data_IF_581184255673
#
_entry.id   IF_581184255673
#
_cell.length_a   1.000
_cell.length_b   1.000
_cell.length_c   1.000
_cell.angle_alpha   90.00
_cell.angle_beta   90.00
_cell.angle_gamma   90.00
#
_symmetry.space_group_name_H-M   'P 1'
#
loop_
_entity.id
_entity.type
_entity.pdbx_description
1 polymer ?
#
# COMPACT_ATOMS: atom_id res chain seq x y z
N UNK A 1 -2.19 -60.78 -32.57
CA UNK A 1 -2.97 -60.65 -31.79
C UNK A 1 -2.61 -60.81 -30.49
N UNK A 2 -2.44 -59.99 -29.14
CA UNK A 2 -2.90 -58.69 -29.34
C UNK A 2 -2.51 -57.63 -28.52
N UNK A 3 -2.75 -56.33 -28.12
CA UNK A 3 -2.54 -55.25 -27.57
C UNK A 3 -2.38 -55.88 -25.70
N UNK A 4 -1.59 -54.99 -24.77
CA UNK A 4 -2.19 -53.91 -24.30
C UNK A 4 -1.67 -53.08 -23.90
N UNK A 5 -2.29 -51.77 -24.04
CA UNK A 5 -1.93 -50.59 -23.61
C UNK A 5 -2.53 -50.41 -21.71
N UNK A 6 -1.53 -49.66 -21.13
CA UNK A 6 -1.76 -48.84 -19.84
C UNK A 6 -1.52 -47.81 -19.89
N UNK A 7 -2.55 -46.63 -19.64
CA UNK A 7 -2.50 -44.97 -19.75
C UNK A 7 -2.36 -44.72 -18.44
N UNK A 8 -2.84 -43.62 -18.25
CA UNK A 8 -3.40 -42.64 -17.17
C UNK A 8 -2.42 -41.95 -16.44
N UNK A 9 -1.75 -40.90 -16.55
CA UNK A 9 -2.58 -39.81 -16.21
C UNK A 9 -3.26 -39.46 -14.67
N UNK A 10 -1.92 -38.86 -14.04
CA UNK A 10 -2.24 -38.13 -12.47
C UNK A 10 -1.96 -37.30 -12.63
N UNK A 11 -2.75 -36.01 -13.40
CA UNK A 11 -3.46 -34.84 -12.83
C UNK A 11 -3.92 -35.00 -11.25
N UNK A 12 -3.40 -34.46 -10.53
CA UNK A 12 -4.35 -34.14 -9.07
C UNK A 12 -3.57 -33.72 -8.55
N UNK A 13 -3.05 -32.92 -7.93
CA UNK A 13 -3.02 -32.19 -6.57
C UNK A 13 -2.86 -30.90 -6.91
N UNK A 14 -3.94 -30.49 -6.58
CA UNK A 14 -4.78 -29.10 -6.29
C UNK A 14 -3.93 -28.95 -4.98
N UNK A 15 -3.34 -28.27 -4.66
CA UNK A 15 -2.86 -27.94 -3.16
C UNK A 15 -3.97 -27.07 -2.59
N UNK A 16 -5.05 -28.36 -2.09
CA UNK A 16 -5.34 -27.98 -0.73
C UNK A 16 -5.11 -26.92 0.22
N UNK A 17 -4.56 -25.87 0.06
CA UNK A 17 -3.92 -24.49 1.29
C UNK A 17 -5.15 -25.14 2.44
N UNK A 18 -4.43 -25.56 3.30
CA UNK A 18 -4.70 -25.68 4.49
C UNK A 18 -5.07 -24.61 5.15
N UNK A 19 -6.35 -24.26 5.47
CA UNK A 19 -6.83 -22.79 5.73
C UNK A 19 -6.80 -22.36 6.94
N UNK A 20 -5.94 -22.82 7.55
CA UNK A 20 -5.60 -22.48 9.02
C UNK A 20 -4.00 -21.88 9.40
N UNK A 21 -4.49 -20.85 8.72
CA UNK A 21 -2.90 -19.45 8.75
C UNK A 21 -3.37 -19.00 10.05
N UNK A 22 -3.07 -19.85 11.17
CA UNK A 22 -3.28 -19.05 12.92
C UNK A 22 -2.57 -18.06 13.36
N UNK A 23 -2.27 -17.03 12.66
CA UNK A 23 -1.18 -16.11 13.61
C UNK A 23 -2.45 -14.86 14.38
N UNK A 24 -2.11 -14.41 15.35
CA UNK A 24 -2.73 -13.31 15.77
C UNK A 24 -2.94 -12.12 14.48
N UNK A 25 -1.80 -12.24 13.81
CA UNK A 25 -2.35 -11.21 12.80
C UNK A 25 -3.48 -11.74 11.65
N UNK A 26 -3.69 -12.80 11.40
CA UNK A 26 -4.48 -13.19 9.96
C UNK A 26 -5.80 -13.22 10.95
N UNK A 27 -5.74 -13.43 12.16
CA UNK A 27 -7.33 -13.21 12.97
C UNK A 27 -7.79 -12.27 12.86
N UNK A 28 -7.10 -10.85 12.70
CA UNK A 28 -7.65 -9.74 13.13
C UNK A 28 -7.83 -9.05 11.82
N UNK A 29 -6.60 -9.05 11.01
CA UNK A 29 -7.40 -8.48 9.40
C UNK A 29 -8.31 -9.31 9.03
N UNK A 30 -8.47 -10.63 9.20
CA UNK A 30 -9.11 -11.47 8.36
C UNK A 30 -9.16 -11.84 6.93
N UNK A 31 -7.91 -11.64 6.31
CA UNK A 31 -7.55 -11.65 5.04
C UNK A 31 -8.02 -13.03 4.05
N UNK A 32 -7.66 -13.86 5.00
CA UNK A 32 -7.54 -15.07 4.32
C UNK A 32 -9.51 -15.75 4.44
N UNK A 33 -9.99 -15.56 5.21
CA UNK A 33 -11.71 -15.21 4.80
C UNK A 33 -12.41 -14.63 3.59
N UNK A 34 -11.32 -13.07 3.88
CA UNK A 34 -12.00 -12.34 2.87
C UNK A 34 -11.97 -12.31 1.03
N UNK A 35 -10.49 -13.32 0.99
CA UNK A 35 -10.33 -14.19 -0.37
C UNK A 35 -10.51 -15.82 -0.60
N UNK A 36 -11.38 -16.15 0.61
CA UNK A 36 -12.16 -17.68 0.66
C UNK A 36 -11.86 -17.96 -1.03
N UNK A 37 -11.67 -18.82 -1.56
CA UNK A 37 -12.18 -20.21 -2.96
C UNK A 37 -11.95 -18.62 -3.81
N UNK A 38 -11.05 -17.93 -3.99
CA UNK A 38 -10.48 -17.09 -5.01
C UNK A 38 -8.80 -16.94 -5.01
N UNK A 39 -8.63 -16.49 -6.50
CA UNK A 39 -7.30 -16.55 -6.86
C UNK A 39 -6.23 -15.67 -6.35
N UNK A 40 -5.59 -15.78 -5.68
CA UNK A 40 -4.59 -14.85 -5.05
C UNK A 40 -3.60 -14.12 -6.11
N UNK A 41 -3.46 -14.82 -7.29
CA UNK A 41 -2.87 -14.75 -8.44
C UNK A 41 -3.36 -13.58 -9.34
N UNK A 42 -4.46 -14.06 -9.20
CA UNK A 42 -5.43 -13.20 -10.30
C UNK A 42 -5.17 -11.28 -9.21
N UNK A 43 -5.93 -11.11 -8.05
CA UNK A 43 -5.95 -10.01 -6.88
C UNK A 43 -4.12 -9.41 -7.23
N UNK A 44 -3.27 -10.29 -6.75
CA UNK A 44 -1.90 -9.09 -6.39
C UNK A 44 -1.88 -9.29 -8.01
N UNK A 45 -1.96 -9.52 -9.13
CA UNK A 45 -0.83 -9.37 -10.43
C UNK A 45 -2.00 -8.17 -11.18
N UNK A 46 -3.42 -8.41 -10.60
CA UNK A 46 -4.26 -6.66 -10.37
C UNK A 46 -3.91 -5.50 -10.11
N UNK A 47 -2.82 -5.45 -9.20
CA UNK A 47 -2.46 -4.23 -8.48
C UNK A 47 -0.99 -4.50 -9.22
N UNK A 48 -0.44 -5.07 -10.25
CA UNK A 48 1.03 -4.62 -10.63
C UNK A 48 0.87 -3.10 -11.64
N UNK A 49 2.03 -2.42 -11.78
CA UNK A 49 1.68 -1.60 -12.65
C UNK A 49 2.17 -2.29 -13.82
N UNK A 50 1.41 -1.43 -15.11
CA UNK A 50 1.60 -1.94 -16.71
C UNK A 50 2.81 -2.31 -17.11
N UNK A 51 3.57 -3.35 -18.03
CA UNK A 51 4.64 -3.14 -18.46
C UNK A 51 4.48 -2.40 -19.40
N UNK A 52 5.71 -2.03 -20.32
CA UNK A 52 6.30 -1.13 -21.14
C UNK A 52 5.61 -1.97 -22.56
N UNK A 53 5.63 -3.38 -22.73
CA UNK A 53 5.47 -4.19 -23.79
C UNK A 53 3.90 -3.63 -24.09
N UNK A 54 3.91 -2.98 -25.57
CA UNK A 54 2.40 -2.67 -25.82
C UNK A 54 1.84 -3.52 -26.68
N UNK A 55 0.60 -3.15 -26.82
CA UNK A 55 -0.44 -3.96 -28.02
C UNK A 55 -0.45 -5.31 -27.52
N UNK A 56 -0.38 -5.81 -26.47
CA UNK A 56 -0.74 -7.37 -25.62
C UNK A 56 -1.66 -6.91 -24.74
N UNK A 57 -2.45 -8.37 -24.23
CA UNK A 57 -3.47 -8.21 -23.48
C UNK A 57 -2.27 -8.84 -22.33
N UNK A 58 -2.58 -7.75 -20.67
CA UNK A 58 -1.74 -8.35 -19.62
C UNK A 58 -2.49 -9.48 -19.18
N UNK A 59 -1.86 -10.67 -18.89
CA UNK A 59 -2.81 -12.13 -17.97
C UNK A 59 -2.31 -11.50 -16.77
N UNK A 60 -3.52 -12.04 -15.99
CA UNK A 60 -3.88 -11.32 -14.91
C UNK A 60 -3.67 -12.90 -13.86
N UNK A 61 -3.95 -14.30 -14.23
CA UNK A 61 -3.52 -15.40 -13.77
C UNK A 61 -5.05 -15.96 -14.46
N UNK A 62 -5.14 -17.47 -13.63
CA UNK A 62 -5.78 -18.28 -14.08
C UNK A 62 -7.34 -18.22 -13.27
N UNK A 63 -8.39 -18.54 -13.64
CA UNK A 63 -9.40 -18.59 -12.16
C UNK A 63 -10.16 -19.84 -12.85
N UNK A 64 -10.48 -21.12 -12.42
CA UNK A 64 -12.29 -21.76 -13.02
C UNK A 64 -11.73 -22.42 -14.08
N UNK A 65 -9.99 -22.49 -14.40
CA UNK A 65 -10.03 -23.25 -16.02
C UNK A 65 -9.91 -21.84 -17.02
N UNK A 66 -10.27 -20.82 -16.91
CA UNK A 66 -10.44 -19.31 -17.69
C UNK A 66 -8.86 -18.42 -17.48
N UNK A 67 -8.21 -18.25 -18.30
CA UNK A 67 -7.62 -16.85 -18.10
C UNK A 67 -8.39 -15.87 -18.18
N UNK A 68 -7.42 -15.16 -16.72
CA UNK A 68 -8.06 -13.65 -16.75
C UNK A 68 -7.16 -12.51 -17.38
N UNK A 69 -7.34 -11.80 -17.89
CA UNK A 69 -6.96 -10.86 -19.09
C UNK A 69 -7.93 -9.68 -18.59
N UNK A 70 -6.35 -8.54 -18.70
CA UNK A 70 -6.82 -6.85 -19.15
C UNK A 70 -6.77 -6.75 -20.22
N UNK A 71 -7.24 -5.72 -20.78
CA UNK A 71 -7.07 -5.80 -22.57
C UNK A 71 -5.67 -4.87 -22.48
N UNK A 72 -5.25 -5.17 -24.08
CA UNK A 72 -4.35 -3.92 -24.25
C UNK A 72 -4.78 -2.86 -24.18
N UNK A 73 -6.02 -2.49 -24.70
CA UNK A 73 -6.31 -0.60 -24.50
C UNK A 73 -6.81 -0.06 -22.65
N UNK A 74 -6.78 -1.11 -21.63
CA UNK A 74 -6.60 -0.79 -20.56
C UNK A 74 -5.65 -0.65 -19.91
N UNK A 75 -4.67 -1.65 -20.42
CA UNK A 75 -2.69 -1.25 -19.80
C UNK A 75 -2.53 0.25 -20.60
N UNK A 76 -2.53 0.26 -21.71
CA UNK A 76 -2.48 1.51 -22.43
C UNK A 76 -3.35 2.58 -21.79
N UNK A 77 -4.10 2.49 -21.60
CA UNK A 77 -5.30 3.94 -20.40
C UNK A 77 -4.40 3.87 -18.99
N UNK A 78 -4.18 2.78 -18.38
CA UNK A 78 -3.62 2.97 -17.04
C UNK A 78 -2.09 3.37 -17.20
N UNK A 79 -1.09 3.48 -18.14
CA UNK A 79 0.02 3.74 -18.69
C UNK A 79 -0.05 5.48 -18.62
N UNK A 80 -1.38 5.99 -19.07
CA UNK A 80 -1.62 7.39 -19.03
C UNK A 80 -2.32 7.71 -18.04
N UNK A 81 -2.57 7.26 -17.02
CA UNK A 81 -3.26 7.13 -15.44
C UNK A 81 -2.06 7.53 -14.65
N UNK A 82 -1.26 6.75 -14.95
CA UNK A 82 0.24 6.65 -13.77
C UNK A 82 0.84 8.11 -14.26
N UNK A 83 0.75 8.33 -15.49
CA UNK A 83 1.69 9.58 -15.45
C UNK A 83 0.33 11.31 -14.81
N UNK A 84 -0.85 10.96 -15.01
CA UNK A 84 -1.40 11.67 -14.23
C UNK A 84 -1.34 11.40 -13.23
N UNK A 85 -0.94 10.33 -12.55
CA UNK A 85 -0.80 10.22 -10.72
C UNK A 85 0.68 11.23 -10.51
N UNK A 86 1.59 11.42 -11.45
CA UNK A 86 2.71 11.60 -11.73
C UNK A 86 3.10 13.57 -11.04
N UNK A 87 1.88 14.13 -11.97
CA UNK A 87 1.56 15.17 -12.17
C UNK A 87 1.10 15.68 -10.75
N UNK A 88 -0.15 14.64 -10.36
CA UNK A 88 -0.99 14.58 -8.79
C UNK A 88 0.29 14.86 -8.15
N UNK A 89 1.13 14.05 -7.83
CA UNK A 89 2.09 13.99 -6.75
C UNK A 89 3.13 15.13 -6.60
N UNK A 90 3.37 15.37 -8.11
CA UNK A 90 4.70 16.44 -8.22
C UNK A 90 3.91 18.12 -7.71
N UNK A 91 2.01 17.98 -7.28
CA UNK A 91 1.64 19.03 -6.77
C UNK A 91 1.72 18.68 -5.52
N UNK A 92 1.45 17.86 -5.09
CA UNK A 92 1.32 17.05 -3.55
C UNK A 92 2.74 17.54 -3.22
N UNK A 93 3.50 17.18 -3.60
CA UNK A 93 4.85 17.69 -3.10
C UNK A 93 5.28 19.23 -2.98
N UNK A 94 5.12 19.98 -4.05
CA UNK A 94 5.04 21.28 -3.83
C UNK A 94 4.56 22.17 -3.01
N UNK A 95 3.10 21.67 -2.93
CA UNK A 95 2.45 22.11 -1.50
C UNK A 95 3.01 21.50 0.01
N UNK A 96 3.74 20.46 0.04
CA UNK A 96 4.49 20.36 1.23
C UNK A 96 5.53 20.82 1.04
N UNK A 97 6.05 21.13 0.53
CA UNK A 97 7.52 21.76 0.80
C UNK A 97 7.17 23.18 0.98
N UNK A 98 6.10 23.55 0.48
CA UNK A 98 6.18 25.28 0.71
C UNK A 98 4.71 25.45 2.13
N UNK A 99 4.82 24.72 2.85
CA UNK A 99 3.50 24.24 4.51
C UNK A 99 4.62 24.25 5.25
N UNK A 100 4.16 25.53 6.14
CA UNK A 100 4.91 25.31 7.41
C UNK A 100 5.10 24.92 8.54
N UNK A 101 7.00 24.91 9.00
CA UNK A 101 7.09 23.72 9.99
C UNK A 101 6.20 23.39 10.98
N UNK A 102 5.02 24.36 11.60
CA UNK A 102 4.41 24.01 12.43
C UNK A 102 2.86 23.13 11.97
N UNK A 103 2.48 23.29 10.66
CA UNK A 103 1.62 22.86 10.19
C UNK A 103 1.76 21.17 9.67
N UNK A 104 3.19 21.03 9.48
CA UNK A 104 3.85 19.87 9.11
C UNK A 104 3.82 19.04 10.44
N UNK A 105 4.25 19.69 11.34
CA UNK A 105 4.17 18.86 12.44
C UNK A 105 2.88 18.35 13.21
N UNK A 106 1.85 19.55 13.18
CA UNK A 106 0.29 19.01 13.29
C UNK A 106 -0.10 17.52 12.64
N UNK A 107 0.19 17.92 11.20
CA UNK A 107 -0.21 16.68 10.23
C UNK A 107 0.68 15.63 10.79
N UNK A 108 1.57 15.51 11.26
CA UNK A 108 2.37 13.96 11.48
C UNK A 108 1.96 13.53 12.93
N UNK A 109 1.69 14.12 13.61
CA UNK A 109 0.33 13.50 15.12
C UNK A 109 -0.41 12.99 14.56
N UNK A 110 -0.98 11.99 15.02
CA UNK A 110 -2.41 11.57 15.24
C UNK A 110 -2.78 11.37 16.45
N UNK A 111 -2.09 12.18 17.58
CA UNK A 111 -2.94 12.60 18.52
C UNK A 111 -4.06 13.62 18.36
N UNK A 112 -5.47 13.27 18.87
CA UNK A 112 -5.90 14.55 18.55
C UNK A 112 -5.74 15.92 19.52
N UNK A 113 -4.91 16.48 20.51
CA UNK A 113 -4.49 17.03 20.96
C UNK A 113 -2.70 17.58 21.47
N UNK A 114 -2.13 16.67 21.08
CA UNK A 114 -0.72 16.31 21.74
C UNK A 114 -0.08 16.77 19.98
N UNK A 115 0.41 18.25 20.70
CA UNK A 115 1.74 18.47 19.39
C UNK A 115 3.05 17.45 19.06
N UNK A 116 3.24 17.08 17.72
CA UNK A 116 4.79 16.33 18.10
C UNK A 116 5.72 17.10 16.92
N UNK A 117 6.77 17.57 17.87
CA UNK A 117 7.95 18.63 17.07
C UNK A 117 8.44 17.56 16.11
N UNK A 118 8.27 17.12 15.18
CA UNK A 118 9.01 16.15 14.48
C UNK A 118 8.00 16.59 12.67
N UNK A 119 8.41 17.42 11.56
CA UNK A 119 7.41 17.97 10.51
C UNK A 119 7.31 16.44 9.59
N UNK A 120 6.12 16.42 9.49
CA UNK A 120 6.05 15.39 8.16
C UNK A 120 6.94 16.09 6.51
N UNK A 121 7.69 14.78 6.43
CA UNK A 121 8.84 15.32 5.45
C UNK A 121 8.78 14.50 4.05
N UNK A 122 9.13 15.23 3.06
CA UNK A 122 9.38 13.83 1.80
C UNK A 122 10.19 12.68 2.73
N UNK A 123 10.47 11.53 2.15
CA UNK A 123 11.23 10.41 2.24
C UNK A 123 11.90 10.43 1.46
N UNK A 124 13.07 9.98 1.13
CA UNK A 124 14.39 9.32 0.39
C UNK A 124 13.67 8.59 -0.63
N UNK A 125 12.82 7.54 -0.33
CA UNK A 125 11.86 6.60 -1.09
C UNK A 125 10.90 6.68 -1.70
N UNK A 126 10.44 8.37 -1.39
CA UNK A 126 8.96 8.67 -2.02
C UNK A 126 8.94 8.07 -3.20
N UNK A 127 9.80 7.49 -4.13
CA UNK A 127 8.81 7.06 -5.16
C UNK A 127 8.16 5.88 -4.91
N UNK A 128 9.38 4.81 -3.94
CA UNK A 128 8.58 3.82 -3.34
C UNK A 128 7.02 3.59 -2.31
N UNK A 129 6.93 4.80 -2.18
CA UNK A 129 5.77 5.04 -1.68
C UNK A 129 4.47 5.22 -2.92
N UNK A 130 5.21 6.40 -3.49
CA UNK A 130 4.23 6.79 -4.79
C UNK A 130 3.58 5.37 -5.07
N UNK A 131 4.31 4.60 -5.81
CA UNK A 131 4.34 3.20 -6.07
C UNK A 131 2.84 2.25 -5.78
N UNK A 132 2.98 2.58 -3.94
CA UNK A 132 2.22 1.88 -3.26
C UNK A 132 0.94 2.44 -4.08
N UNK A 133 0.35 3.65 -4.01
CA UNK A 133 -0.41 4.27 -4.56
C UNK A 133 -0.76 3.98 -6.40
N UNK A 134 0.03 4.22 -6.90
CA UNK A 134 -0.06 4.24 -8.46
C UNK A 134 -0.58 2.26 -8.46
N UNK A 135 -0.09 1.40 -7.63
CA UNK A 135 -0.70 0.06 -7.45
C UNK A 135 -2.06 -0.27 -7.35
N UNK A 136 -2.52 0.66 -6.18
CA UNK A 136 -3.85 0.61 -5.86
C UNK A 136 -4.58 1.04 -7.39
N UNK A 137 -4.28 2.41 -7.38
CA UNK A 137 -4.89 2.78 -8.12
C UNK A 137 -5.13 2.23 -10.25
N UNK A 138 -4.07 1.29 -10.42
CA UNK A 138 -3.88 0.04 -11.19
C UNK A 138 -4.93 -0.87 -10.95
N UNK A 139 -4.81 -1.39 -9.59
CA UNK A 139 -5.63 -2.31 -8.84
C UNK A 139 -7.73 -2.07 -9.36
N UNK A 140 -7.52 -0.93 -8.57
CA UNK A 140 -8.95 -0.08 -9.16
C UNK A 140 -9.79 -0.19 -10.76
N UNK A 141 -8.87 0.36 -11.31
CA UNK A 141 -9.34 0.41 -12.90
C UNK A 141 -9.39 -0.58 -13.37
N UNK A 142 -8.19 -1.83 -13.13
CA UNK A 142 -8.68 -2.98 -13.80
C UNK A 142 -10.13 -3.69 -13.43
N UNK A 143 -10.08 -3.41 -11.53
CA UNK A 143 -11.65 -4.45 -11.32
C UNK A 143 -12.62 -3.85 -12.10
N UNK A 144 -12.77 -2.68 -12.59
CA UNK A 144 -13.63 -1.61 -12.92
C UNK A 144 -14.36 -1.95 -14.44
N UNK A 145 -12.84 -2.97 -15.32
CA UNK A 145 -12.81 -3.15 -16.23
C UNK A 145 -13.85 -4.77 -16.37
N UNK A 146 -14.29 -5.41 -15.23
CA UNK A 146 -15.45 -6.66 -15.10
C UNK A 146 -16.70 -6.10 -14.83
N UNK A 147 -17.25 -6.84 -15.22
CA UNK A 147 -19.00 -6.96 -14.59
C UNK A 147 -19.07 -7.10 -13.52
N UNK A 148 -19.92 -6.65 -12.38
CA UNK A 148 -20.22 -6.46 -11.24
C UNK A 148 -20.21 -7.81 -10.87
N UNK A 149 -20.58 -8.81 -11.21
CA UNK A 149 -21.27 -10.08 -10.88
C UNK A 149 -19.68 -10.69 -10.92
N UNK A 150 -18.83 -10.42 -11.99
CA UNK A 150 -17.22 -10.82 -12.15
C UNK A 150 -16.29 -10.06 -10.77
N UNK A 151 -16.74 -9.00 -10.96
CA UNK A 151 -16.01 -8.32 -9.77
C UNK A 151 -16.11 -9.14 -7.87
N UNK A 152 -17.69 -9.41 -8.06
CA UNK A 152 -18.03 -10.05 -6.39
C UNK A 152 -17.04 -11.60 -6.62
N UNK A 153 -17.07 -12.28 -7.99
CA UNK A 153 -16.44 -13.80 -7.70
C UNK A 153 -15.03 -13.85 -7.78
N UNK A 154 -14.46 -12.73 -8.38
CA UNK A 154 -13.03 -12.71 -8.74
C UNK A 154 -12.31 -11.69 -7.34
N UNK A 155 -12.97 -11.08 -6.94
CA UNK A 155 -12.08 -9.77 -5.60
C UNK A 155 -13.07 -9.79 -4.71
N UNK A 156 -14.33 -10.22 -4.63
CA UNK A 156 -14.88 -9.99 -3.45
C UNK A 156 -15.07 -8.33 -2.78
N UNK A 157 -15.07 -7.55 -3.70
CA UNK A 157 -14.60 -6.25 -4.11
C UNK A 157 -16.12 -5.13 -4.27
N UNK A 158 -16.46 -4.40 -4.22
CA UNK A 158 -17.41 -3.61 -4.56
C UNK A 158 -17.04 -2.25 -4.20
N UNK A 159 -16.81 -1.10 -5.75
CA UNK A 159 -17.24 0.42 -5.55
C UNK A 159 -18.21 0.84 -5.54
N UNK A 160 -18.17 1.68 -4.52
CA UNK A 160 -19.31 2.94 -4.76
C UNK A 160 -19.95 3.23 -5.89
N UNK A 161 -21.13 3.53 -6.08
CA UNK A 161 -21.40 4.25 -7.53
C UNK A 161 -20.92 5.49 -7.65
N UNK A 162 -20.57 6.26 -6.70
CA UNK A 162 -19.86 7.79 -6.98
C UNK A 162 -18.39 7.37 -7.70
N UNK A 163 -17.82 6.62 -7.11
CA UNK A 163 -16.39 6.46 -7.20
C UNK A 163 -16.26 5.52 -8.49
N UNK A 164 -17.31 4.91 -8.77
CA UNK A 164 -17.44 4.41 -10.37
C UNK A 164 -17.65 5.00 -11.66
N UNK A 165 -18.44 6.22 -11.05
CA UNK A 165 -18.59 7.46 -12.30
C UNK A 165 -17.25 7.89 -11.97
N UNK A 166 -17.02 8.39 -11.05
CA UNK A 166 -15.30 9.39 -11.07
C UNK A 166 -14.21 8.64 -12.20
N UNK A 167 -14.00 7.06 -11.96
CA UNK A 167 -13.33 6.15 -12.47
C UNK A 167 -13.79 6.30 -14.09
N UNK A 168 -15.18 6.18 -14.28
CA UNK A 168 -15.63 6.24 -15.36
C UNK A 168 -15.53 7.76 -16.48
N UNK A 169 -15.54 8.75 -16.03
CA UNK A 169 -15.25 9.97 -16.09
C UNK A 169 -13.34 9.89 -16.07
N UNK A 170 -12.59 9.52 -15.31
CA UNK A 170 -11.26 9.50 -15.46
C UNK A 170 -10.87 8.83 -16.73
N UNK A 171 -11.49 7.65 -17.19
CA UNK A 171 -11.34 7.09 -18.29
C UNK A 171 -11.86 7.78 -19.56
N UNK A 172 -12.77 8.52 -19.01
CA UNK A 172 -12.90 9.41 -20.32
C UNK A 172 -12.21 10.46 -21.50
N UNK A 173 -11.43 11.18 -19.60
CA UNK A 173 -9.92 12.11 -19.72
C UNK A 173 -9.05 11.50 -20.46
N UNK A 174 -8.56 9.83 -20.24
CA UNK A 174 -7.18 9.22 -20.57
C UNK A 174 -7.63 8.78 -22.17
N UNK A 175 -9.14 8.61 -22.44
CA UNK A 175 -9.10 8.52 -24.00
C UNK A 175 -8.73 9.51 -24.65
N UNK A 176 -8.43 10.72 -24.28
CA UNK A 176 -8.61 11.95 -25.12
C UNK A 176 -7.22 12.37 -25.16
N UNK A 177 -6.17 12.00 -24.47
CA UNK A 177 -4.67 12.16 -24.40
C UNK A 177 -4.13 10.96 -25.43
N UNK A 178 -3.16 11.54 -25.87
CA UNK A 178 -2.51 10.95 -27.06
C UNK A 178 -1.24 10.27 -26.15
N UNK A 179 -1.58 8.75 -26.55
CA UNK A 179 -0.46 7.93 -26.05
C UNK A 179 1.06 7.77 -26.29
N UNK A 180 1.63 9.57 -27.24
CA UNK A 180 2.25 9.50 -27.71
C UNK A 180 3.94 9.52 -26.73
N UNK A 181 4.26 9.00 -27.28
CA UNK A 181 5.83 8.22 -26.81
C UNK A 181 6.90 9.08 -27.27
N UNK A 182 7.39 10.33 -26.58
CA UNK A 182 8.68 10.83 -26.80
C UNK A 182 9.57 10.65 -25.69
N UNK A 183 10.23 9.83 -25.47
CA UNK A 183 11.98 9.82 -25.43
C UNK A 183 11.53 9.90 -23.23
N UNK A 184 11.56 8.71 -22.73
CA UNK A 184 11.80 8.95 -21.61
C UNK A 184 13.35 7.84 -21.15
N UNK A 185 14.56 8.00 -20.52
CA UNK A 185 15.13 7.17 -20.73
C UNK A 185 14.73 5.88 -20.24
N UNK A 186 14.72 5.01 -20.71
CA UNK A 186 15.17 3.31 -19.83
C UNK A 186 15.15 3.64 -17.96
N UNK A 187 13.93 3.73 -17.61
CA UNK A 187 14.43 3.40 -16.14
C UNK A 187 13.72 1.88 -16.49
N UNK A 188 14.39 1.03 -15.86
CA UNK A 188 14.03 -0.52 -15.60
C UNK A 188 13.19 -0.24 -14.35
N UNK A 189 12.21 -1.73 -14.83
CA UNK A 189 11.43 -1.97 -13.93
C UNK A 189 12.01 -2.26 -12.62
N UNK A 190 12.44 -1.24 -11.78
CA UNK A 190 12.02 -1.42 -10.23
C UNK A 190 12.15 -2.91 -9.91
N UNK A 191 12.70 -4.33 -10.20
CA UNK A 191 12.86 -5.38 -9.73
C UNK A 191 12.20 -5.71 -8.90
N UNK A 192 11.01 -6.00 -8.33
CA UNK A 192 10.53 -6.48 -6.76
C UNK A 192 11.86 -7.09 -6.38
N UNK A 193 12.70 -6.44 -5.21
CA UNK A 193 13.37 -6.78 -4.36
C UNK A 193 12.36 -7.23 -3.07
N UNK A 194 11.56 -7.68 -3.05
CA UNK A 194 10.85 -8.67 -1.95
C UNK A 194 11.67 -9.04 -0.75
N UNK A 195 13.48 -8.95 -1.15
CA UNK A 195 14.33 -9.26 -0.18
C UNK A 195 14.94 -7.58 0.66
N UNK A 196 14.56 -6.49 0.74
CA UNK A 196 14.40 -5.76 1.37
C UNK A 196 13.37 -5.28 2.62
N UNK A 197 13.83 -6.32 3.21
CA UNK A 197 13.21 -6.07 4.50
C UNK A 197 14.24 -5.62 5.96
N UNK A 198 14.94 -4.42 5.39
CA UNK A 198 15.41 -3.44 6.84
C UNK A 198 15.31 -4.14 7.58
N UNK A 199 16.41 -5.20 8.31
CA UNK A 199 16.82 -5.32 9.52
C UNK A 199 16.92 -3.66 10.74
N UNK A 200 15.62 -2.98 10.72
CA UNK A 200 15.39 -1.93 11.41
C UNK A 200 16.25 -2.68 13.07
N UNK A 201 16.91 -2.91 13.65
CA UNK A 201 17.32 -2.64 15.07
C UNK A 201 16.77 -1.86 15.60
N UNK A 202 15.11 -2.43 15.72
CA UNK A 202 14.46 -1.34 16.69
C UNK A 202 14.58 -1.31 17.81
N UNK A 203 15.45 -1.08 18.49
CA UNK A 203 15.53 -0.69 20.66
C UNK A 203 14.56 0.27 21.05
N UNK A 204 13.74 -0.45 21.51
CA UNK A 204 12.71 0.23 21.63
C UNK A 204 12.80 1.31 23.17
N UNK A 205 12.20 2.53 22.87
CA UNK A 205 12.22 3.29 23.65
C UNK A 205 10.59 4.43 23.45
N UNK A 206 10.17 3.73 24.81
CA UNK A 206 9.03 3.97 24.64
C UNK A 206 8.08 5.61 24.37
N UNK A 207 7.38 5.97 23.57
CA UNK A 207 6.29 6.95 23.10
C UNK A 207 5.40 6.29 22.30
N UNK A 208 4.22 6.64 22.35
CA UNK A 208 3.23 6.97 21.06
C UNK A 208 3.35 7.94 20.05
N UNK A 209 4.51 8.69 20.00
CA UNK A 209 5.47 8.71 18.66
C UNK A 209 6.09 8.14 17.98
N UNK A 210 5.81 8.12 16.84
CA UNK A 210 6.78 7.55 15.65
C UNK A 210 8.33 8.23 16.02
N UNK A 211 9.37 7.15 16.89
CA UNK A 211 10.49 7.36 17.29
C UNK A 211 11.08 6.25 16.11
N UNK A 212 11.13 6.31 15.02
CA UNK A 212 11.99 5.46 13.84
C UNK A 212 12.79 6.07 13.21
N UNK A 213 14.33 6.31 12.64
CA UNK A 213 15.26 7.04 12.13
C UNK A 213 14.65 7.29 10.74
N UNK A 214 13.88 8.47 10.28
CA UNK A 214 13.85 8.94 9.17
C UNK A 214 15.55 10.06 9.24
N UNK A 215 16.36 9.25 8.93
CA UNK A 215 17.18 10.12 8.24
C UNK A 215 16.96 10.65 7.14
N UNK A 216 15.97 11.68 6.86
CA UNK A 216 15.31 12.90 6.32
C UNK A 216 16.88 13.10 6.30
N UNK A 217 17.76 13.35 5.08
CA UNK A 217 18.42 14.01 4.47
C UNK A 217 17.64 15.00 3.73
N UNK A 218 17.81 16.75 4.15
CA UNK A 218 17.00 17.53 3.32
C UNK A 218 16.76 17.36 1.99
N UNK A 219 16.47 16.64 1.75
CA UNK A 219 16.03 16.76 0.36
C UNK A 219 14.90 17.68 -0.40
N UNK A 220 15.13 19.09 0.20
CA UNK A 220 13.86 20.23 0.63
C UNK A 220 14.20 20.54 -0.73
N UNK A 221 15.71 20.78 -1.65
CA UNK A 221 16.31 20.94 -2.59
C UNK A 221 15.13 20.57 -3.92
N UNK A 222 15.28 19.33 -3.96
CA UNK A 222 14.63 18.95 -5.24
C UNK A 222 13.15 19.21 -5.62
N UNK A 223 12.45 19.63 -4.01
CA UNK A 223 10.54 20.01 -4.41
C UNK A 223 10.52 21.27 -4.38
N UNK A 224 11.38 22.31 -3.81
CA UNK A 224 11.70 23.67 -3.99
C UNK A 224 11.75 24.29 -5.47
N UNK A 225 11.71 23.30 -6.60
CA UNK A 225 11.44 24.13 -7.78
C UNK A 225 10.06 24.41 -8.24
N UNK A 226 9.48 25.26 -8.67
CA UNK A 226 8.85 26.00 -9.33
C UNK A 226 7.73 24.70 -10.06
N UNK A 227 6.17 24.61 -9.09
CA UNK A 227 5.30 23.58 -10.28
C UNK A 227 4.95 24.01 -11.61
N UNK A 228 5.58 23.60 -12.66
CA UNK A 228 4.97 23.82 -13.74
C UNK A 228 3.41 23.71 -13.93
N UNK A 229 2.71 23.69 -14.26
CA UNK A 229 1.41 23.64 -14.99
C UNK A 229 1.12 22.68 -16.09
N UNK A 230 0.63 21.44 -15.86
CA UNK A 230 0.59 20.82 -16.98
C UNK A 230 -0.13 21.18 -18.05
N UNK A 231 0.20 20.80 -19.11
CA UNK A 231 -1.43 21.06 -20.71
C UNK A 231 -2.43 20.71 -19.78
N UNK A 232 -3.66 21.08 -20.48
CA UNK A 232 -4.83 21.17 -19.93
C UNK A 232 -5.99 20.15 -19.89
N UNK A 233 -5.51 19.05 -21.02
CA UNK A 233 -5.44 17.88 -20.78
C UNK A 233 -5.02 17.10 -19.75
N UNK A 234 -4.15 16.91 -19.35
CA UNK A 234 -3.42 16.59 -18.42
C UNK A 234 -3.61 17.18 -16.83
N UNK A 235 -3.74 18.32 -17.37
CA UNK A 235 -4.28 19.14 -15.59
C UNK A 235 -5.84 18.39 -15.40
N UNK A 236 -6.79 18.50 -15.99
CA UNK A 236 -8.21 17.65 -16.04
C UNK A 236 -8.16 16.71 -15.33
N UNK A 237 -7.19 16.05 -16.02
CA UNK A 237 -6.32 14.00 -15.37
C UNK A 237 -6.38 14.61 -14.44
N UNK A 238 -5.18 14.98 -13.79
CA UNK A 238 -4.30 14.75 -12.62
C UNK A 238 -5.49 15.41 -11.78
N UNK A 239 -6.25 16.56 -11.91
CA UNK A 239 -6.91 16.88 -11.02
C UNK A 239 -8.32 16.07 -10.55
N UNK A 240 -8.82 15.31 -11.74
CA UNK A 240 -9.81 14.11 -11.83
C UNK A 240 -9.17 12.93 -10.60
N UNK A 241 -7.95 12.52 -11.23
CA UNK A 241 -6.98 11.46 -10.28
C UNK A 241 -6.77 11.72 -8.93
N UNK A 242 -6.57 13.39 -8.15
CA UNK A 242 -6.75 14.25 -6.98
C UNK A 242 -8.21 13.96 -6.38
N UNK A 243 -9.08 14.18 -7.24
CA UNK A 243 -10.70 13.84 -6.61
C UNK A 243 -10.85 12.51 -6.08
N UNK A 244 -10.76 11.38 -6.91
CA UNK A 244 -11.08 10.10 -7.00
C UNK A 244 -9.63 9.29 -5.34
N UNK A 245 -8.72 10.06 -5.89
CA UNK A 245 -7.85 9.50 -4.45
C UNK A 245 -8.61 9.73 -2.93
N UNK A 246 -9.11 11.37 -3.22
CA UNK A 246 -9.65 11.77 -1.88
C UNK A 246 -10.75 11.41 -1.46
N UNK A 247 -11.84 10.70 -2.77
CA UNK A 247 -12.82 10.13 -2.37
C UNK A 247 -12.82 8.70 -1.51
N UNK A 248 -11.75 8.07 -2.06
CA UNK A 248 -11.18 6.85 -1.27
C UNK A 248 -10.65 7.21 0.58
N UNK A 249 -9.58 8.35 0.49
CA UNK A 249 -9.65 8.58 1.77
C UNK A 249 -10.29 9.46 2.87
N UNK A 250 -11.57 10.14 1.80
CA UNK A 250 -12.63 10.29 2.65
C UNK A 250 -14.01 9.54 2.84
N UNK A 251 -13.67 8.24 2.20
CA UNK A 251 -14.65 7.40 2.83
C UNK A 251 -15.17 6.62 3.76
N UNK A 252 -16.67 7.25 4.75
CA UNK A 252 -16.79 7.27 5.97
C UNK A 252 -18.42 6.20 5.81
N UNK A 253 -18.31 4.67 6.00
CA UNK A 253 -19.35 4.11 6.12
C UNK A 253 -20.40 4.33 7.01
N UNK A 254 -21.86 4.28 6.98
CA UNK A 254 -23.12 4.97 7.27
C UNK A 254 -23.00 4.12 8.95
N UNK A 255 -22.60 2.49 8.83
CA UNK A 255 -22.33 1.96 10.04
C UNK A 255 -20.93 1.75 10.93
N UNK A 256 -20.11 2.68 10.63
CA UNK A 256 -19.07 2.89 11.10
C UNK A 256 -17.94 1.88 10.63
N UNK A 257 -18.03 1.34 9.63
CA UNK A 257 -17.03 0.13 9.39
C UNK A 257 -16.76 0.67 8.29
N UNK A 258 -15.46 0.07 7.90
CA UNK A 258 -14.74 0.28 7.00
C UNK A 258 -14.54 -0.95 5.82
N UNK A 259 -15.35 -1.97 5.66
CA UNK A 259 -15.53 -2.93 4.95
C UNK A 259 -15.65 -2.95 3.86
N UNK A 260 -16.51 -1.68 3.44
CA UNK A 260 -16.39 -0.81 1.60
C UNK A 260 -15.16 0.13 1.07
N UNK A 261 -14.29 0.01 2.29
CA UNK A 261 -13.19 1.13 1.94
C UNK A 261 -12.54 0.73 1.13
N UNK A 262 -12.26 1.37 -0.26
CA UNK A 262 -10.93 1.01 -1.06
C UNK A 262 -9.47 0.38 -0.66
N UNK A 263 -9.07 1.80 0.28
CA UNK A 263 -7.92 1.90 0.53
C UNK A 263 -7.84 0.82 1.93
N UNK A 264 -8.78 0.65 2.90
CA UNK A 264 -8.85 -0.53 3.74
C UNK A 264 -8.51 -1.98 2.56
N UNK A 265 -9.45 -2.21 2.31
CA UNK A 265 -9.58 -3.52 1.14
C UNK A 265 -8.11 -3.95 0.43
N UNK A 266 -7.29 -2.61 -0.09
CA UNK A 266 -6.04 -2.69 -0.78
C UNK A 266 -5.52 -3.31 0.18
N UNK A 267 -5.22 -2.89 1.78
CA UNK A 267 -3.87 -3.57 2.30
C UNK A 267 -4.33 -4.92 2.43
N UNK A 268 -5.05 -5.43 2.74
CA UNK A 268 -5.54 -7.03 2.70
C UNK A 268 -4.94 -7.58 0.67
N UNK A 269 -5.21 -6.59 0.04
CA UNK A 269 -3.93 -7.42 -1.15
C UNK A 269 -2.66 -7.32 -1.23
N UNK A 270 -2.15 -6.04 -0.81
CA UNK A 270 -0.64 -5.82 0.30
C UNK A 270 -0.20 -6.81 0.98
N UNK A 271 -0.94 -7.12 1.68
CA UNK A 271 -0.98 -8.37 2.58
C UNK A 271 -0.55 -9.78 1.60
N UNK A 272 -0.74 -9.93 0.44
CA UNK A 272 -0.44 -11.41 -0.09
C UNK A 272 0.72 -11.62 -0.45
N UNK A 273 1.90 -12.04 -0.49
CA UNK A 273 2.62 -12.93 -0.59
C UNK A 273 2.87 -12.86 -2.26
N UNK A 274 3.34 -12.69 -3.55
CA UNK A 274 3.34 -12.86 -4.93
C UNK A 274 3.78 -14.16 -4.95
N UNK A 275 4.60 -14.12 -4.68
CA UNK A 275 5.84 -15.51 -5.01
C UNK A 275 4.92 -17.12 -4.61
N UNK A 276 5.07 -16.87 -3.37
CA UNK A 276 4.08 -18.45 -2.31
C UNK A 276 2.66 -17.99 -2.66
N UNK A 277 1.90 -17.00 -2.99
CA UNK A 277 0.60 -16.76 -3.21
C UNK A 277 0.25 -17.42 -1.26
N UNK A 278 0.68 -16.40 -0.27
CA UNK A 278 0.58 -16.55 1.22
C UNK A 278 0.49 -15.63 1.81
N UNK A 279 0.00 -15.08 2.99
CA UNK A 279 -0.48 -14.04 3.55
C UNK A 279 1.44 -13.53 4.34
N UNK A 280 1.78 -11.83 3.86
CA UNK A 280 2.87 -11.49 4.79
C UNK A 280 2.57 -11.87 6.76
N UNK A 281 3.43 -12.46 7.15
CA UNK A 281 2.99 -12.03 9.16
C UNK A 281 3.23 -10.65 8.81
N UNK A 282 2.63 -9.61 10.76
CA UNK A 282 2.90 -9.21 10.90
C UNK A 282 3.90 -8.06 10.48
N UNK A 283 5.44 -8.44 11.00
CA UNK A 283 6.53 -7.28 10.92
C UNK A 283 7.01 -7.27 9.76
N UNK A 284 6.33 -8.15 8.21
CA UNK A 284 6.27 -7.68 7.28
C UNK A 284 5.58 -6.75 5.75
N UNK A 285 4.52 -6.43 7.39
CA UNK A 285 2.83 -6.11 6.50
C UNK A 285 3.22 -4.25 7.01
N UNK A 286 4.10 -4.04 7.96
CA UNK A 286 4.50 -2.69 8.81
C UNK A 286 4.98 -1.67 7.54
N UNK A 287 5.56 -1.93 6.81
CA UNK A 287 6.35 -0.99 5.68
C UNK A 287 5.39 -1.02 4.73
N UNK A 288 4.61 -1.32 3.88
CA UNK A 288 3.45 -1.01 3.38
C UNK A 288 1.99 -0.42 3.67
N UNK A 289 2.04 -0.61 5.05
CA UNK A 289 0.79 0.35 5.92
C UNK A 289 1.61 2.01 6.08
N UNK A 290 3.03 1.86 6.99
CA UNK A 290 3.78 3.54 6.80
C UNK A 290 3.81 4.26 5.38
N UNK A 291 3.98 3.22 4.16
CA UNK A 291 3.60 3.95 3.38
C UNK A 291 2.61 4.15 2.78
N UNK A 292 1.34 3.56 3.10
CA UNK A 292 -0.15 4.38 2.80
C UNK A 292 -0.29 5.54 3.77
N UNK A 293 0.06 5.48 5.20
CA UNK A 293 -0.06 6.27 5.84
C UNK A 293 0.54 7.76 5.59
N UNK A 294 1.77 7.19 4.89
CA UNK A 294 2.67 8.57 4.17
C UNK A 294 1.52 8.92 2.89
N UNK A 295 1.48 8.52 2.57
CA UNK A 295 0.14 8.79 1.33
C UNK A 295 -0.76 9.64 1.41
N UNK A 296 -1.29 9.27 2.97
CA UNK A 296 -2.39 9.81 3.22
C UNK A 296 -2.25 10.62 3.74
N UNK A 297 -1.00 10.95 4.67
CA UNK A 297 -0.72 12.50 4.96
C UNK A 297 -0.39 13.26 4.21
N UNK A 298 0.08 13.27 2.62
CA UNK A 298 0.60 14.09 2.05
C UNK A 298 -0.59 14.49 1.50
N UNK A 299 -1.57 13.42 0.56
CA UNK A 299 -3.07 13.89 0.31
C UNK A 299 -3.77 14.83 0.77
N UNK A 300 -4.04 14.21 2.42
CA UNK A 300 -4.65 15.32 3.16
C UNK A 300 -4.26 16.67 3.04
N UNK A 301 -2.57 17.09 3.38
CA UNK A 301 -2.22 18.35 3.26
C UNK A 301 -2.31 19.17 2.14
N UNK A 302 -2.38 18.30 0.89
CA UNK A 302 -2.73 19.03 -0.19
C UNK A 302 -4.29 19.32 -0.48
N UNK A 303 -5.10 18.04 -0.14
CA UNK A 303 -7.02 18.78 0.74
C UNK A 303 -6.86 19.50 1.38
N UNK A 304 -6.04 19.76 2.85
CA UNK A 304 -6.71 21.19 3.59
C UNK A 304 -6.09 22.50 2.83
N UNK A 305 -4.84 22.45 2.22
CA UNK A 305 -3.73 23.48 2.26
C UNK A 305 -3.03 23.65 0.67
N UNK A 306 -4.26 23.69 -0.23
CA UNK A 306 -3.63 23.10 -1.62
C UNK A 306 -2.87 24.68 -2.14
N UNK A 307 -1.83 24.30 -2.33
CA UNK A 307 -0.47 25.51 -2.95
C UNK A 307 -1.38 26.34 -3.87
N UNK A 308 -2.26 25.96 -5.24
CA UNK A 308 -2.85 26.05 -5.97
C UNK A 308 -4.39 25.71 -6.01
N UNK A 309 -4.95 26.90 -7.18
CA UNK A 309 -6.52 25.68 -7.04
C UNK A 309 -6.75 24.82 -7.73
N UNK A 310 -8.03 24.02 -7.80
CA UNK A 310 -8.43 23.25 -8.56
C UNK A 310 -9.69 23.66 -9.31
N UNK A 311 -9.38 24.36 -10.36
CA UNK A 311 -10.08 24.72 -11.38
C UNK A 311 -10.98 24.04 -12.83
N UNK A 312 -10.58 22.73 -12.92
CA UNK A 312 -10.85 21.90 -13.85
C UNK A 312 -11.98 20.83 -13.17
N UNK A 313 -12.35 20.48 -12.00
CA UNK A 313 -13.22 20.05 -11.24
C UNK A 313 -14.71 21.08 -11.25
N UNK A 314 -15.65 19.81 -11.17
CA UNK A 314 -17.09 20.83 -10.84
C UNK A 314 -17.26 21.60 -9.60
N UNK A 315 -16.43 21.25 -8.55
CA UNK A 315 -16.48 22.00 -7.65
C UNK A 315 -15.62 22.76 -7.13
N UNK A 316 -15.39 24.31 -7.34
CA UNK A 316 -13.97 25.01 -7.38
C UNK A 316 -13.76 24.44 -6.12
N UNK A 317 -12.13 24.50 -6.21
CA UNK A 317 -11.02 23.69 -4.62
C UNK A 317 -10.32 25.04 -4.79
N UNK A 318 -10.52 25.95 -3.82
CA UNK A 318 -9.71 27.61 -3.54
C UNK A 318 -7.83 26.56 -3.38
N UNK A 319 -7.54 27.49 -3.31
CA UNK A 319 -5.78 27.50 -2.92
C UNK A 319 -5.91 28.23 -1.67
N UNK A 320 -5.10 27.78 -0.79
CA UNK A 320 -4.95 27.85 0.58
C UNK A 320 -4.67 29.51 0.89
N UNK A 321 -4.47 30.42 -0.16
CA UNK A 321 -4.16 31.59 0.36
C UNK A 321 -5.65 32.42 0.03
N UNK A 322 -7.00 31.68 -0.15
CA UNK A 322 -8.40 32.25 -0.04
C UNK A 322 -8.94 31.77 1.52
N UNK A 323 -8.74 30.39 2.12
CA UNK A 323 -8.75 30.44 3.26
C UNK A 323 -8.69 31.77 4.37
N UNK A 324 -9.60 31.78 5.26
CA UNK A 324 -9.56 32.88 6.38
C UNK A 324 -8.22 32.64 7.15
N UNK A 325 -8.14 30.99 7.51
CA UNK A 325 -7.11 30.64 9.05
C UNK A 325 -6.85 29.52 8.25
N UNK A 326 -5.69 29.21 7.45
CA UNK A 326 -4.51 28.24 7.18
C UNK A 326 -4.75 27.49 8.37
N UNK A 327 -4.17 27.57 9.77
CA UNK A 327 -3.96 26.57 10.43
C UNK A 327 -5.53 25.78 11.06
N UNK A 328 -6.61 27.02 10.94
CA UNK A 328 -8.37 26.70 11.35
C UNK A 328 -8.23 24.99 10.38
N UNK A 329 -8.39 25.43 9.47
CA UNK A 329 -8.65 24.52 7.76
C UNK A 329 -7.88 23.43 8.21
N UNK A 330 -6.46 23.52 8.58
CA UNK A 330 -6.18 22.48 8.30
C UNK A 330 -6.50 21.62 9.60
N UNK A 331 -6.97 22.00 11.02
CA UNK A 331 -6.94 21.22 12.21
C UNK A 331 -8.28 20.73 11.69
N UNK A 332 -9.49 21.43 11.17
CA UNK A 332 -10.70 21.22 10.55
C UNK A 332 -10.58 19.46 10.08
N UNK A 333 -9.55 19.34 9.15
CA UNK A 333 -9.36 18.44 8.22
C UNK A 333 -8.65 17.28 8.99
N UNK A 334 -7.85 17.34 10.04
CA UNK A 334 -7.55 16.72 10.76
C UNK A 334 -7.98 15.97 11.37
N UNK A 335 -8.84 16.52 12.63
CA UNK A 335 -9.50 16.18 13.63
C UNK A 335 -11.00 15.42 13.03
N UNK A 336 -10.91 15.84 11.59
CA UNK A 336 -11.83 15.04 10.80
C UNK A 336 -11.23 13.45 10.37
N UNK A 337 -10.38 13.32 9.52
CA UNK A 337 -9.72 12.42 9.12
C UNK A 337 -8.19 11.35 9.32
N UNK A 338 -7.44 12.02 10.09
CA UNK A 338 -6.34 11.82 10.77
C UNK A 338 -6.15 12.09 12.34
N UNK A 339 -6.51 12.08 12.97
CA UNK A 339 -6.70 11.37 14.26
C UNK A 339 -7.42 9.91 14.58
N UNK A 340 -6.36 9.43 15.55
CA UNK A 340 -6.53 8.04 15.81
C UNK A 340 -8.22 7.57 16.27
N UNK A 341 -8.63 6.58 16.02
CA UNK A 341 -10.09 6.67 16.13
C UNK A 341 -10.98 7.34 15.19
N UNK A 342 -10.63 8.18 14.66
CA UNK A 342 -11.33 8.64 13.26
C UNK A 342 -12.14 7.62 12.32
N UNK A 343 -13.52 7.58 12.30
CA UNK A 343 -14.21 6.33 11.29
C UNK A 343 -13.65 6.87 10.15
N UNK A 344 -12.74 6.90 9.36
CA UNK A 344 -12.12 7.14 8.01
C UNK A 344 -10.87 5.95 8.02
N UNK A 345 -10.51 5.68 6.57
CA UNK A 345 -9.42 4.76 6.22
C UNK A 345 -8.16 5.16 7.30
N UNK A 346 -7.87 5.95 7.73
CA UNK A 346 -6.68 6.87 7.85
C UNK A 346 -6.86 6.12 9.64
N UNK A 347 -7.84 6.34 10.24
CA UNK A 347 -7.99 5.57 11.38
C UNK A 347 -8.05 4.32 11.61
N UNK A 348 -8.49 3.55 10.45
CA UNK A 348 -8.19 2.02 10.46
C UNK A 348 -6.97 1.59 9.96
N UNK A 349 -6.03 2.08 9.66
CA UNK A 349 -4.32 2.30 9.39
C UNK A 349 -3.88 2.50 10.45
N UNK A 350 -4.01 3.61 11.11
CA UNK A 350 -3.11 3.38 12.66
C UNK A 350 -3.50 2.53 13.56
N UNK A 351 -4.80 1.70 13.85
CA UNK A 351 -4.88 0.52 14.89
C UNK A 351 -4.40 -0.65 13.72
N UNK A 352 -4.68 -0.82 12.75
CA UNK A 352 -3.79 -2.22 11.76
C UNK A 352 -2.42 -1.88 11.93
N UNK A 353 -1.35 -0.73 11.86
CA UNK A 353 -0.06 -0.99 12.63
C UNK A 353 0.37 -0.80 13.72
N UNK A 354 -0.48 -0.02 14.18
CA UNK A 354 -0.26 -0.47 15.96
C UNK A 354 -0.79 -1.87 16.35
N UNK A 355 -1.62 -2.67 15.98
CA UNK A 355 -1.55 -4.01 15.94
C UNK A 355 -0.52 -4.78 15.71
N UNK A 356 0.01 -4.81 14.40
CA UNK A 356 1.37 -5.27 13.62
C UNK A 356 2.15 -4.86 14.95
N UNK A 357 2.62 -3.69 15.12
CA UNK A 357 3.85 -3.19 16.00
C UNK A 357 3.86 -4.68 17.64
N UNK A 358 2.50 -4.08 17.98
CA UNK A 358 2.31 -4.74 19.13
C UNK A 358 2.25 -6.38 19.18
N UNK A 359 1.79 -7.23 18.27
CA UNK A 359 2.59 -8.54 17.50
C UNK A 359 4.19 -8.28 17.78
N UNK A 360 4.48 -7.94 17.02
CA UNK A 360 6.26 -7.68 16.41
C UNK A 360 7.19 -7.75 18.21
N UNK A 361 6.39 -6.28 18.96
CA UNK A 361 7.00 -6.34 19.89
C UNK A 361 6.83 -7.70 21.25
N UNK A 362 6.20 -8.66 20.96
CA UNK A 362 5.56 -9.69 21.89
C UNK A 362 6.08 -10.54 21.19
N UNK A 363 6.22 -10.98 20.13
CA UNK A 363 6.91 -12.50 19.43
C UNK A 363 8.04 -12.26 19.20
N UNK A 364 9.25 -10.72 19.27
CA UNK A 364 10.42 -10.29 18.51
C UNK A 364 10.17 -10.37 17.56
N UNK A 365 11.52 -10.07 16.75
CA UNK A 365 11.64 -9.98 15.02
C UNK A 365 12.39 -11.48 15.05
N UNK A 366 11.85 -12.45 13.99
CA UNK A 366 12.21 -13.27 13.42
C UNK A 366 13.89 -13.27 13.31
N UNK A 367 14.67 -14.04 14.29
CA UNK A 367 15.77 -13.85 13.76
C UNK A 367 16.26 -14.78 12.68
N UNK A 368 17.11 -14.60 11.45
CA UNK A 368 17.58 -15.16 10.80
C UNK A 368 18.56 -15.95 11.32
N UNK A 369 17.66 -17.37 11.62
CA UNK A 369 18.31 -18.84 12.01
C UNK A 369 19.35 -19.96 10.37
N UNK A 370 20.02 -19.39 10.62
CA UNK A 370 21.22 -20.10 9.32
C UNK A 370 21.92 -21.19 9.93
N UNK A 371 22.19 -22.36 9.47
CA UNK A 371 23.34 -23.31 9.93
C UNK A 371 24.36 -22.72 9.80
N UNK A 372 25.49 -23.08 10.40
CA UNK A 372 26.91 -23.09 10.15
C UNK A 372 27.13 -24.07 8.78
N UNK A 373 27.87 -24.43 8.02
CA UNK A 373 28.37 -25.05 7.20
C UNK A 373 28.55 -26.68 7.87
N UNK A 374 29.19 -26.35 9.15
CA UNK A 374 29.40 -27.69 9.61
C UNK A 374 28.20 -28.67 10.42
N UNK A 375 27.10 -27.95 9.90
CA UNK A 375 25.68 -28.88 10.60
C UNK A 375 25.59 -28.88 12.18
N UNK A 376 26.66 -28.42 12.88
CA UNK A 376 26.76 -28.53 14.31
C UNK A 376 26.44 -26.96 15.28
N UNK A 377 26.23 -25.81 14.56
CA UNK A 377 25.53 -25.31 15.23
C UNK A 377 24.81 -23.79 14.00
N UNK A 378 24.34 -23.06 14.64
CA UNK A 378 23.31 -21.75 14.14
C UNK A 378 23.54 -20.82 14.49
N UNK A 379 23.19 -19.95 13.29
CA UNK A 379 23.51 -18.45 13.68
C UNK A 379 22.61 -17.73 13.77
N UNK A 380 22.50 -17.11 14.68
CA UNK A 380 21.01 -16.10 15.41
C UNK A 380 21.75 -14.80 15.03
N UNK A 381 20.97 -13.76 14.00
CA UNK A 381 21.40 -12.76 13.70
C UNK A 381 22.61 -12.68 12.72
N UNK A 382 23.67 -11.44 13.23
CA UNK A 382 24.55 -11.34 12.13
C UNK A 382 25.99 -11.81 13.24
N UNK A 383 25.78 -12.07 14.36
CA UNK A 383 26.67 -12.06 15.27
C UNK A 383 26.98 -13.28 16.64
N UNK A 384 25.90 -13.96 16.57
CA UNK A 384 25.74 -15.15 17.66
C UNK A 384 25.82 -16.83 16.84
N UNK A 385 26.96 -17.23 16.92
CA UNK A 385 27.02 -18.76 17.03
C UNK A 385 26.71 -19.87 18.27
N UNK A 386 25.67 -20.02 18.25
CA UNK A 386 24.97 -20.76 19.21
C UNK A 386 24.87 -22.70 19.28
N UNK A 387 25.55 -23.05 19.82
CA UNK A 387 25.58 -24.69 19.57
C UNK A 387 24.61 -25.32 20.46
N UNK A 388 23.75 -26.19 19.85
CA UNK A 388 22.77 -27.02 20.57
C UNK A 388 22.84 -27.84 21.67
N UNK A 389 24.35 -28.10 21.74
CA UNK A 389 24.49 -29.08 22.70
C UNK A 389 24.86 -28.38 23.44
N UNK A 390 25.24 -27.12 23.71
CA UNK A 390 25.43 -26.00 24.96
C UNK A 390 23.94 -25.35 25.71
N UNK A 391 23.18 -25.16 24.69
CA UNK A 391 21.42 -25.12 25.42
C UNK A 391 20.97 -26.76 25.70
N UNK A 392 20.64 -27.18 25.70
CA UNK A 392 20.50 -28.70 25.95
C UNK A 392 21.42 -28.54 27.23
N UNK A 393 22.61 -27.98 27.98
CA UNK A 393 23.16 -28.36 29.15
C UNK A 393 22.43 -27.02 30.00
N UNK A 394 21.90 -26.02 29.56
CA UNK A 394 21.11 -25.15 29.92
C UNK A 394 19.65 -25.46 30.39
N UNK A 395 18.81 -25.45 29.59
CA UNK A 395 17.39 -26.25 29.71
C UNK A 395 17.76 -27.33 30.79
N UNK A 396 18.47 -28.30 30.92
CA UNK A 396 18.61 -29.30 31.60
C UNK A 396 19.03 -28.63 33.31
N UNK A 397 19.65 -27.27 33.38
CA UNK A 397 20.31 -26.97 34.45
C UNK A 397 18.87 -25.93 35.15
N UNK A 398 18.15 -25.33 34.28
CA UNK A 398 16.84 -24.62 34.89
C UNK A 398 15.83 -25.49 34.94
N UNK A 399 15.64 -27.08 34.51
CA UNK A 399 15.28 -28.00 35.07
C UNK A 399 15.24 -28.39 36.09
N UNK A 400 16.42 -28.98 36.53
CA UNK A 400 16.96 -29.08 38.16
C UNK A 400 17.08 -27.98 38.95
N UNK A 401 16.51 -26.72 38.77
CA UNK A 401 16.76 -25.73 39.65
C UNK A 401 15.17 -25.61 40.22
N UNK A 402 14.36 -26.69 39.74
CA UNK A 402 12.73 -25.98 39.99
C UNK A 402 12.29 -27.26 40.67
N UNK A 403 13.04 -28.32 40.61
CA UNK A 403 12.62 -29.50 41.53
C UNK A 403 13.23 -29.77 43.24
N UNK A 404 12.79 -28.48 44.01
CA UNK A 404 12.40 -28.72 45.76
C UNK A 404 11.19 -28.19 45.87
#
# INVERSE_FOLDING_TARGET
MPELQLGSSHYGRAGVTNSNETTPWLRHTRWPELFRNRSLEVITTSAQQPDFVQGQDCLLGQWRGSLIKSSAEAETQLRILLRGLDLMFNRVMATMARTSYTSRCWLNTYSRNDFWPHPFRAVLYSKRYISVWKRLICFVFRVLGFKERQRQELYNFRLGLKEEKMMHYILSLARQLPSREQGCPHMHPVEDDESSHASSDESDGETDFEGDTNLGVEVDSQYQSEFLFPSRPWLELSEALFQLSMMFWTHQGPAGDMSSSVTIYYTAVMGIQRRSMSYYPAHSSTSGLAALMWIGRALFLEYALPLYSYTTLAYHWPSRDQYHSQPERLEVIRQRYLVRGCYTPFGELIELKAFATSIVRQEGMPGNLSWAPDGRSFVVGNDKEVRPSTLWKRISLSSVALGV
#
